data_IF_455030064092
#
_entry.id   IF_455030064092
#
_cell.length_a   1.000
_cell.length_b   1.000
_cell.length_c   1.000
_cell.angle_alpha   90.00
_cell.angle_beta   90.00
_cell.angle_gamma   90.00
#
_symmetry.space_group_name_H-M   'P 1'
#
loop_
_entity.id
_entity.type
_entity.pdbx_description
1 polymer ?
#
# COMPACT_ATOMS: atom_id res chain seq x y z
N UNK A 1 -13.43 17.94 -14.55
CA UNK A 1 -14.78 19.42 -14.47
C UNK A 1 -15.70 18.47 -14.06
N UNK A 2 -16.42 18.84 -13.09
CA UNK A 2 -18.11 18.63 -12.94
C UNK A 2 -18.32 17.67 -12.33
N UNK A 3 -17.19 16.74 -12.18
CA UNK A 3 -17.67 15.50 -11.32
C UNK A 3 -17.38 15.88 -9.69
N UNK A 4 -18.71 15.32 -8.92
CA UNK A 4 -18.69 15.61 -7.47
C UNK A 4 -18.34 13.86 -7.08
N UNK A 5 -17.38 14.09 -6.02
CA UNK A 5 -16.69 12.89 -5.90
C UNK A 5 -17.55 12.72 -4.19
N UNK A 6 -18.21 14.01 -3.43
CA UNK A 6 -18.70 14.09 -2.26
C UNK A 6 -17.68 14.99 -1.49
N UNK A 7 -18.18 15.28 -0.53
CA UNK A 7 -18.54 16.17 0.89
C UNK A 7 -17.04 15.83 1.52
N UNK A 8 -16.74 14.55 1.64
CA UNK A 8 -15.69 13.87 2.70
C UNK A 8 -14.27 14.48 1.31
N UNK A 9 -14.23 14.90 0.42
CA UNK A 9 -13.10 14.64 -0.25
C UNK A 9 -12.67 16.00 -1.10
N UNK A 10 -10.99 16.59 -0.33
CA UNK A 10 -10.71 17.20 -1.19
C UNK A 10 -10.89 17.33 -2.31
N UNK A 11 -11.11 18.19 -3.45
CA UNK A 11 -11.71 18.13 -4.47
C UNK A 11 -10.93 19.68 -5.47
N UNK A 12 -10.11 19.13 -6.06
CA UNK A 12 -10.02 20.48 -7.58
C UNK A 12 -9.61 20.05 -9.10
N UNK A 13 -9.67 21.12 -9.98
CA UNK A 13 -9.77 20.49 -11.20
C UNK A 13 -8.82 19.67 -11.55
N UNK A 14 -8.79 18.97 -12.40
CA UNK A 14 -7.35 18.56 -12.68
C UNK A 14 -6.51 18.94 -13.35
N UNK A 15 -6.94 19.59 -14.36
CA UNK A 15 -5.78 20.33 -15.00
C UNK A 15 -5.05 21.19 -14.28
N UNK A 16 -5.69 22.12 -13.40
CA UNK A 16 -5.26 22.65 -12.22
C UNK A 16 -3.84 21.83 -11.46
N UNK A 17 -4.59 20.81 -10.75
CA UNK A 17 -3.86 20.26 -9.80
C UNK A 17 -2.68 19.25 -10.42
N UNK A 18 -3.13 18.63 -11.50
CA UNK A 18 -1.94 18.34 -12.61
C UNK A 18 -0.94 18.77 -12.84
N UNK A 19 -1.28 20.51 -13.00
CA UNK A 19 -0.37 21.72 -13.29
C UNK A 19 0.50 21.83 -12.31
N UNK A 20 -0.20 22.24 -11.27
CA UNK A 20 0.56 22.47 -9.51
C UNK A 20 1.85 21.41 -9.42
N UNK A 21 1.40 20.06 -9.48
CA UNK A 21 1.85 19.00 -9.02
C UNK A 21 3.34 18.73 -9.89
N UNK A 22 3.10 18.72 -11.37
CA UNK A 22 4.25 18.74 -12.29
C UNK A 22 5.04 20.11 -12.00
N UNK A 23 4.40 21.51 -11.48
CA UNK A 23 5.56 22.01 -11.12
C UNK A 23 6.50 22.06 -10.34
N UNK A 24 6.02 21.72 -9.57
CA UNK A 24 6.94 20.97 -7.90
C UNK A 24 7.55 19.99 -8.20
N UNK A 25 7.01 19.00 -9.22
CA UNK A 25 8.15 17.76 -9.29
C UNK A 25 9.22 18.13 -10.68
N UNK A 26 9.12 19.22 -11.26
CA UNK A 26 9.86 19.62 -12.13
C UNK A 26 11.37 19.61 -11.38
N UNK A 27 12.19 19.08 -12.30
CA UNK A 27 13.57 19.07 -11.95
C UNK A 27 14.00 18.66 -10.21
N UNK A 28 12.74 18.30 -9.76
CA UNK A 28 13.04 17.18 -8.36
C UNK A 28 14.07 16.34 -7.99
N UNK A 29 14.57 15.40 -9.01
CA UNK A 29 15.29 14.21 -9.10
C UNK A 29 16.35 14.44 -9.81
N UNK A 30 16.81 15.90 -10.31
CA UNK A 30 18.35 16.08 -10.73
C UNK A 30 19.07 15.93 -10.31
N UNK A 31 19.59 16.06 -8.90
CA UNK A 31 20.51 15.34 -7.93
C UNK A 31 20.26 14.10 -7.41
N UNK A 32 19.34 12.99 -7.51
CA UNK A 32 18.94 11.89 -7.33
C UNK A 32 19.19 11.01 -8.11
N UNK A 33 18.94 9.80 -7.95
CA UNK A 33 18.73 8.33 -8.62
C UNK A 33 17.32 8.17 -8.60
N UNK A 34 16.65 8.45 -10.16
CA UNK A 34 15.26 7.80 -10.06
C UNK A 34 15.29 5.93 -10.40
N UNK A 35 14.69 5.86 -9.01
CA UNK A 35 14.22 4.17 -9.29
C UNK A 35 12.76 3.61 -9.89
N UNK A 36 12.93 3.03 -10.64
CA UNK A 36 11.52 2.63 -11.34
C UNK A 36 11.09 1.47 -10.53
N UNK A 37 10.26 1.04 -10.04
CA UNK A 37 9.89 -0.47 -9.80
C UNK A 37 8.23 -0.69 -10.30
N UNK A 38 8.11 -2.10 -10.47
CA UNK A 38 6.75 -2.66 -11.01
C UNK A 38 7.02 -4.12 -10.07
N UNK A 39 5.44 -4.01 -9.99
CA UNK A 39 4.82 -4.49 -9.01
C UNK A 39 3.41 -5.05 -9.29
N UNK A 40 2.82 -5.95 -8.74
CA UNK A 40 1.36 -7.16 -8.72
C UNK A 40 0.78 -6.48 -6.86
N UNK A 41 -0.65 -5.54 -7.24
CA UNK A 41 -1.23 -5.84 -6.15
C UNK A 41 -1.76 -7.45 -6.30
N UNK A 42 -1.80 -8.41 -5.14
CA UNK A 42 -1.82 -9.32 -5.34
C UNK A 42 -1.38 -10.46 -5.79
N UNK A 43 -1.39 -11.62 -5.80
CA UNK A 43 -1.10 -12.92 -6.53
C UNK A 43 -0.99 -12.44 -8.32
N UNK A 44 0.74 -12.81 -8.62
CA UNK A 44 0.77 -12.29 -10.10
C UNK A 44 0.06 -13.63 -10.59
N UNK A 45 -0.56 -13.01 -11.73
CA UNK A 45 -1.47 -13.56 -13.04
C UNK A 45 -2.45 -14.07 -12.31
N UNK A 46 -3.55 -13.65 -11.33
CA UNK A 46 -4.58 -13.83 -10.41
C UNK A 46 -5.29 -12.88 -11.49
N UNK A 47 -6.44 -13.67 -11.41
CA UNK A 47 -7.72 -12.71 -12.00
C UNK A 47 -8.04 -11.25 -11.17
N UNK A 48 -7.68 -11.34 -10.11
CA UNK A 48 -7.73 -10.07 -9.35
C UNK A 48 -6.75 -9.25 -9.52
N UNK A 49 -5.67 -9.89 -9.81
CA UNK A 49 -4.55 -8.76 -9.43
C UNK A 49 -4.24 -7.77 -10.42
N UNK A 50 -3.38 -6.43 -10.28
CA UNK A 50 -3.57 -5.39 -10.25
C UNK A 50 -2.18 -5.13 -10.37
N UNK A 51 -1.47 -4.67 -12.09
CA UNK A 51 -0.38 -3.93 -12.14
C UNK A 51 -0.10 -2.47 -11.62
N UNK A 52 1.05 -2.47 -11.07
CA UNK A 52 1.28 -1.20 -10.43
C UNK A 52 3.18 -0.90 -10.99
N UNK A 53 2.95 0.59 -11.60
CA UNK A 53 4.44 1.04 -11.44
C UNK A 53 4.87 2.06 -10.22
N UNK A 54 5.69 2.11 -9.98
CA UNK A 54 6.01 3.08 -8.93
C UNK A 54 7.48 3.97 -9.20
N UNK A 55 7.39 5.56 -9.68
CA UNK A 55 8.74 5.92 -9.79
C UNK A 55 8.99 6.41 -8.34
N UNK A 56 10.39 6.35 -7.95
CA UNK A 56 10.85 7.30 -6.37
C UNK A 56 12.69 7.61 -6.93
N UNK A 57 12.61 8.92 -6.03
CA UNK A 57 13.94 9.13 -5.88
C UNK A 57 14.93 8.94 -4.36
N UNK A 58 13.60 7.91 -3.33
CA UNK A 58 13.69 7.81 -1.94
C UNK A 58 14.08 6.10 -2.23
N UNK A 59 15.32 5.69 -2.19
CA UNK A 59 15.50 4.55 -1.51
C UNK A 59 15.03 4.08 -0.09
N UNK A 60 14.39 4.54 0.68
CA UNK A 60 13.34 4.12 1.42
C UNK A 60 12.28 3.42 1.00
N UNK A 61 11.49 4.42 0.19
CA UNK A 61 10.46 4.11 -0.20
C UNK A 61 10.68 2.66 -1.60
N UNK A 62 11.07 3.29 -1.77
CA UNK A 62 11.57 1.54 -3.27
C UNK A 62 11.86 0.51 -2.27
N UNK A 63 12.46 0.72 -1.15
CA UNK A 63 12.57 -0.83 -0.24
C UNK A 63 11.61 -1.54 0.51
N UNK A 64 10.76 -0.30 1.02
CA UNK A 64 9.30 -0.29 1.57
C UNK A 64 8.36 -1.37 0.36
N UNK A 65 8.28 -0.70 -0.84
CA UNK A 65 7.86 -1.17 -1.86
C UNK A 65 7.96 -2.62 -2.21
N UNK A 66 8.92 -2.95 -2.05
CA UNK A 66 9.86 -4.41 -2.53
C UNK A 66 9.57 -5.26 -1.30
N UNK A 67 9.34 -4.90 0.11
CA UNK A 67 8.86 -5.56 1.43
C UNK A 67 7.17 -5.79 1.30
N UNK A 68 6.61 -4.99 0.86
CA UNK A 68 5.60 -4.76 0.97
C UNK A 68 4.68 -5.63 -0.32
N UNK A 69 5.00 -5.26 -1.03
CA UNK A 69 4.92 -5.87 -2.79
C UNK A 69 5.29 -7.00 -3.73
N UNK A 70 4.42 -7.66 -4.43
CA UNK A 70 4.94 -8.55 -4.91
C UNK A 70 5.71 -7.75 -6.72
N UNK A 71 7.39 -8.37 -7.10
CA UNK A 71 7.73 -7.18 -7.86
C UNK A 71 7.15 -8.19 -9.03
N UNK A 72 6.72 -7.71 -10.20
CA UNK A 72 5.87 -7.82 -11.28
C UNK A 72 6.81 -7.60 -12.65
N UNK A 73 7.75 -7.08 -12.88
CA UNK A 73 8.72 -6.56 -14.13
C UNK A 73 8.65 -7.74 -15.06
N UNK A 74 8.41 -9.37 -15.14
CA UNK A 74 8.48 -10.00 -15.86
C UNK A 74 6.86 -9.99 -16.56
N UNK A 75 5.84 -9.96 -15.61
CA UNK A 75 4.55 -9.83 -16.11
C UNK A 75 3.72 -8.62 -17.17
N UNK A 76 5.03 -7.52 -16.54
CA UNK A 76 4.34 -6.59 -17.65
C UNK A 76 5.32 -6.55 -18.81
N UNK A 77 6.46 -7.35 -19.04
CA UNK A 77 6.84 -7.63 -20.24
C UNK A 77 5.90 -8.92 -21.17
N UNK A 78 5.20 -9.41 -20.26
CA UNK A 78 4.70 -10.62 -20.97
C UNK A 78 3.46 -9.45 -21.73
N UNK A 79 2.58 -8.98 -20.49
CA UNK A 79 1.29 -7.71 -21.20
C UNK A 79 1.57 -6.83 -22.10
N UNK A 80 3.49 -6.45 -22.01
CA UNK A 80 3.21 -5.47 -23.24
C UNK A 80 3.01 -4.34 -23.33
N UNK A 81 2.80 -3.78 -24.57
CA UNK A 81 2.30 -2.34 -24.25
C UNK A 81 1.06 -1.84 -24.06
N UNK A 82 0.01 -3.12 -24.10
CA UNK A 82 -1.11 -2.95 -23.80
C UNK A 82 -1.52 -3.04 -22.27
N UNK A 83 -0.84 -3.27 -21.98
CA UNK A 83 -1.04 -3.58 -20.30
C UNK A 83 -1.38 -2.52 -19.19
N UNK A 84 -2.52 -2.32 -18.98
CA UNK A 84 -3.37 -1.37 -17.35
C UNK A 84 -2.59 -1.56 -16.44
N UNK A 85 -2.37 -0.64 -15.92
CA UNK A 85 -1.62 -0.61 -14.39
C UNK A 85 -1.89 0.66 -13.41
N UNK A 86 -1.54 0.75 -12.54
CA UNK A 86 -1.97 1.89 -11.76
C UNK A 86 -0.23 2.55 -11.65
N UNK A 87 -0.13 4.19 -11.79
CA UNK A 87 0.74 4.66 -11.71
C UNK A 87 1.07 5.14 -10.41
N UNK A 88 2.55 5.77 -10.26
CA UNK A 88 2.82 6.09 -9.01
C UNK A 88 4.14 7.55 -9.28
N UNK A 89 3.74 8.76 -9.42
CA UNK A 89 5.26 9.23 -9.60
C UNK A 89 5.62 9.98 -8.17
N UNK A 90 6.38 9.24 -7.33
CA UNK A 90 6.91 9.55 -5.82
C UNK A 90 7.73 10.94 -5.85
N UNK A 91 8.12 12.00 -5.51
CA UNK A 91 9.34 12.58 -5.24
C UNK A 91 9.15 12.66 -3.78
N UNK A 92 10.67 12.91 -2.96
CA UNK A 92 11.15 12.90 -1.46
C UNK A 92 11.78 14.48 -1.41
N UNK A 93 11.66 15.22 -2.99
CA UNK A 93 12.32 16.19 -2.94
C UNK A 93 13.42 16.72 -2.40
N UNK A 94 13.72 17.70 -1.95
CA UNK A 94 14.88 18.58 -1.22
C UNK A 94 15.18 17.63 0.30
N UNK A 95 16.19 17.02 0.38
CA UNK A 95 16.32 16.36 1.62
C UNK A 95 17.53 17.29 2.36
N UNK A 96 16.65 17.44 4.27
CA UNK A 96 17.40 18.29 5.08
C UNK A 96 17.78 17.40 6.52
N UNK A 97 18.62 16.50 6.44
CA UNK A 97 19.03 14.95 7.50
C UNK A 97 18.17 13.90 7.07
N UNK A 98 18.06 13.58 5.61
CA UNK A 98 17.74 12.18 5.03
C UNK A 98 15.95 12.63 5.07
N UNK A 99 15.17 13.90 5.51
CA UNK A 99 13.95 14.17 5.92
C UNK A 99 13.46 15.43 4.85
N UNK A 100 12.48 15.03 4.39
CA UNK A 100 12.01 15.88 3.00
C UNK A 100 11.79 17.24 3.90
N UNK A 101 12.38 18.28 3.32
CA UNK A 101 12.62 19.49 3.60
C UNK A 101 11.74 20.53 3.24
N UNK A 102 10.84 20.45 2.16
CA UNK A 102 9.77 21.54 1.29
C UNK A 102 8.72 21.06 2.25
N UNK A 103 8.05 20.85 3.47
CA UNK A 103 6.89 20.30 4.03
C UNK A 103 6.05 21.13 3.12
N UNK A 104 5.81 22.14 3.33
CA UNK A 104 5.09 23.45 2.89
C UNK A 104 4.30 23.17 1.29
N UNK A 105 5.21 22.75 0.40
CA UNK A 105 4.72 22.33 -0.91
C UNK A 105 4.70 20.59 -1.59
N UNK A 106 4.53 20.27 0.09
CA UNK A 106 4.03 18.76 0.27
C UNK A 106 2.68 18.31 -0.58
N UNK A 107 2.51 18.05 -1.85
CA UNK A 107 0.99 17.15 -2.15
C UNK A 107 0.92 15.66 -2.23
N UNK A 108 -0.08 15.69 -2.22
CA UNK A 108 -0.45 14.12 -2.58
C UNK A 108 -1.91 14.31 -3.46
N UNK A 109 -1.51 13.50 -4.73
CA UNK A 109 -2.98 14.01 -5.86
C UNK A 109 -3.26 12.98 -6.43
N UNK A 110 -4.45 12.57 -6.73
CA UNK A 110 -4.62 11.08 -6.98
C UNK A 110 -5.51 11.60 -7.94
N UNK A 111 -5.44 10.77 -9.28
CA UNK A 111 -6.23 11.16 -10.77
C UNK A 111 -6.90 10.16 -10.71
N UNK A 112 -8.16 9.86 -10.95
CA UNK A 112 -8.64 8.39 -11.00
C UNK A 112 -9.33 8.38 -12.16
N UNK A 113 -8.98 9.06 -13.11
CA UNK A 113 -9.10 9.51 -14.17
C UNK A 113 -8.00 8.55 -15.35
N UNK A 114 -6.86 9.25 -15.14
CA UNK A 114 -5.97 8.75 -15.79
C UNK A 114 -5.21 7.37 -14.87
N UNK A 115 -5.60 6.97 -13.29
CA UNK A 115 -5.53 6.40 -12.89
C UNK A 115 -3.48 6.22 -12.07
N UNK A 116 -3.15 7.55 -12.20
CA UNK A 116 -2.08 8.07 -11.52
C UNK A 116 -2.12 8.73 -10.14
N UNK A 117 -1.03 8.57 -9.41
CA UNK A 117 -0.55 9.34 -8.02
C UNK A 117 0.35 10.04 -8.34
N UNK A 118 0.19 11.60 -7.76
CA UNK A 118 1.73 11.77 -7.85
C UNK A 118 1.88 12.19 -6.25
N UNK A 119 3.23 12.26 -5.56
CA UNK A 119 3.33 12.35 -4.14
C UNK A 119 4.58 13.12 -4.52
N UNK A 120 4.62 14.62 -3.54
CA UNK A 120 6.53 14.70 -3.70
C UNK A 120 6.03 15.71 -2.13
N UNK A 121 7.13 15.66 -1.78
CA UNK A 121 7.98 16.74 -0.68
C UNK A 121 7.73 15.63 0.59
N UNK A 122 7.72 14.45 0.31
CA UNK A 122 7.50 13.87 1.94
C UNK A 122 8.32 12.42 1.56
N UNK A 123 8.25 11.64 2.61
CA UNK A 123 9.12 9.94 2.72
C UNK A 123 8.11 9.01 3.48
N UNK A 124 7.03 9.83 4.08
CA UNK A 124 6.57 8.77 4.93
C UNK A 124 5.48 7.63 4.39
N UNK A 125 5.73 6.66 5.02
CA UNK A 125 4.40 5.56 5.24
C UNK A 125 3.17 5.59 4.09
N UNK A 126 2.28 6.20 4.46
CA UNK A 126 0.84 6.05 3.44
C UNK A 126 0.84 7.22 2.45
N UNK A 127 1.94 8.13 2.99
CA UNK A 127 1.85 9.22 1.49
C UNK A 127 3.02 8.68 0.31
N UNK A 128 3.89 7.91 0.87
CA UNK A 128 4.98 7.75 -0.04
C UNK A 128 4.95 5.90 -0.37
N UNK A 129 4.45 5.19 0.25
CA UNK A 129 4.47 4.24 -0.35
C UNK A 129 3.05 3.60 -1.12
N UNK A 130 2.76 3.84 -2.33
CA UNK A 130 2.18 3.80 -3.55
C UNK A 130 0.73 2.87 -3.34
N UNK A 131 1.63 1.86 -3.24
CA UNK A 131 0.37 0.52 -3.75
C UNK A 131 -0.33 0.30 -2.17
N UNK A 132 -0.17 1.37 -1.12
CA UNK A 132 -1.33 0.85 -0.01
C UNK A 132 -2.40 1.65 -0.03
N UNK A 133 -2.59 2.58 0.54
CA UNK A 133 -4.32 3.75 0.45
C UNK A 133 -3.95 4.08 -0.51
N UNK A 134 -3.00 4.49 -1.38
CA UNK A 134 -2.67 5.65 -2.47
C UNK A 134 -3.82 4.45 -3.39
N UNK A 135 -3.41 3.20 -3.86
CA UNK A 135 -3.74 2.08 -5.09
C UNK A 135 -5.01 2.03 -4.39
N UNK A 136 -5.53 1.95 -2.82
CA UNK A 136 -6.75 1.34 -2.57
C UNK A 136 -8.24 2.73 -3.30
N UNK A 137 -7.39 3.70 -3.08
CA UNK A 137 -8.51 5.12 -3.96
C UNK A 137 -8.78 4.76 -5.11
N UNK A 138 -7.61 3.91 -6.14
CA UNK A 138 -7.97 3.97 -7.26
C UNK A 138 -8.64 2.68 -7.32
N UNK A 139 -8.24 1.66 -6.67
CA UNK A 139 -9.03 0.18 -6.43
C UNK A 139 -10.35 0.41 -6.51
N UNK A 140 -10.56 1.19 -5.19
CA UNK A 140 -12.29 1.17 -5.24
C UNK A 140 -13.27 1.87 -6.17
N UNK A 141 -12.60 2.92 -7.44
CA UNK A 141 -13.05 3.64 -8.19
C UNK A 141 -13.25 2.02 -9.58
N UNK A 142 -12.16 1.98 -9.82
CA UNK A 142 -11.92 0.70 -10.93
C UNK A 142 -12.78 -0.47 -10.32
N UNK A 143 -13.05 -0.75 -8.89
CA UNK A 143 -14.16 -2.10 -8.73
C UNK A 143 -15.48 -1.72 -8.47
N UNK A 144 -15.73 -0.29 -8.37
CA UNK A 144 -17.42 0.25 -8.58
C UNK A 144 -17.61 0.15 -10.15
N UNK A 145 -17.09 0.36 -10.92
CA UNK A 145 -17.02 0.41 -12.61
C UNK A 145 -17.16 -1.08 -12.70
N UNK A 146 -16.76 -1.64 -11.98
CA UNK A 146 -16.58 -3.36 -12.60
C UNK A 146 -17.10 -4.48 -12.13
N UNK A 147 -17.66 -4.09 -11.20
CA UNK A 147 -18.68 -4.78 -10.01
C UNK A 147 -17.87 -5.56 -9.00
N UNK A 148 -17.01 -5.07 -8.50
CA UNK A 148 -16.12 -5.77 -7.29
C UNK A 148 -15.57 -4.98 -6.24
N UNK A 149 -15.19 -5.59 -5.13
CA UNK A 149 -14.82 -4.96 -4.22
C UNK A 149 -13.49 -4.79 -4.08
N UNK A 150 -12.56 -3.39 -3.47
CA UNK A 150 -11.13 -2.85 -2.56
C UNK A 150 -11.40 -2.49 -1.04
N UNK A 151 -11.59 -3.24 -0.16
CA UNK A 151 -11.89 -2.93 1.29
C UNK A 151 -10.72 -2.62 1.99
N UNK A 152 -10.74 -1.79 2.87
CA UNK A 152 -9.96 -1.57 3.98
C UNK A 152 -10.12 -2.91 5.06
N UNK A 153 -10.16 -4.32 4.78
CA UNK A 153 -10.33 -5.24 5.40
C UNK A 153 -9.66 -6.14 5.59
N UNK A 154 -9.33 -7.10 7.18
CA UNK A 154 -8.19 -7.86 7.08
C UNK A 154 -8.85 -9.08 6.04
N UNK A 155 -8.59 -10.39 6.00
CA UNK A 155 -8.80 -11.79 5.75
C UNK A 155 -8.08 -12.80 6.42
N UNK A 156 -9.19 -13.69 7.21
CA UNK A 156 -8.23 -14.28 7.95
C UNK A 156 -9.34 -15.62 7.41
N UNK A 157 -8.86 -17.36 7.98
CA UNK A 157 -9.32 -18.61 7.79
C UNK A 157 -9.04 -19.30 9.60
N UNK A 158 -10.53 -19.29 9.63
CA UNK A 158 -10.86 -19.50 10.73
C UNK A 158 -10.41 -21.20 10.92
N UNK A 159 -10.69 -22.33 11.70
CA UNK A 159 -10.48 -23.52 11.90
C UNK A 159 -11.46 -24.19 12.55
N UNK A 160 -12.43 -24.58 11.97
CA UNK A 160 -13.14 -25.36 12.69
C UNK A 160 -13.01 -26.79 13.04
N UNK A 161 -14.30 -27.66 13.75
CA UNK A 161 -14.23 -28.89 14.24
C UNK A 161 -13.96 -29.84 12.90
N UNK A 162 -13.66 -31.01 12.55
CA UNK A 162 -13.49 -31.92 11.52
C UNK A 162 -12.31 -31.50 10.33
N UNK A 163 -11.47 -30.56 10.77
CA UNK A 163 -10.57 -30.13 9.47
C UNK A 163 -11.38 -28.97 8.69
N UNK A 164 -12.38 -28.34 9.28
CA UNK A 164 -13.21 -27.48 8.59
C UNK A 164 -12.74 -26.01 8.55
N UNK A 165 -12.43 -25.40 7.36
CA UNK A 165 -11.86 -24.03 7.29
C UNK A 165 -12.99 -23.29 6.61
N UNK A 166 -13.21 -21.92 7.54
CA UNK A 166 -14.23 -20.74 6.94
C UNK A 166 -13.35 -19.44 7.16
N UNK A 167 -13.54 -19.06 5.98
CA UNK A 167 -12.51 -17.79 5.56
C UNK A 167 -13.69 -16.18 5.78
N UNK A 168 -12.79 -15.33 6.60
CA UNK A 168 -13.80 -14.30 7.02
C UNK A 168 -13.07 -12.88 6.39
N UNK A 169 -13.61 -12.12 6.12
CA UNK A 169 -13.20 -10.46 6.14
C UNK A 169 -13.78 -9.59 7.04
N UNK A 170 -13.28 -8.38 7.38
CA UNK A 170 -13.59 -7.32 8.40
C UNK A 170 -13.02 -6.17 8.40
N UNK A 171 -13.89 -5.08 8.29
CA UNK A 171 -13.69 -3.92 8.76
C UNK A 171 -13.46 -2.92 9.90
N UNK A 172 -12.16 -2.37 10.57
CA UNK A 172 -12.44 -2.18 11.62
C UNK A 172 -11.97 -0.72 11.63
N UNK A 173 -12.10 0.20 12.53
CA UNK A 173 -11.41 1.42 12.52
C UNK A 173 -10.43 1.30 13.25
N UNK A 174 -9.10 2.37 13.07
CA UNK A 174 -7.69 2.60 14.02
C UNK A 174 -8.58 2.34 15.05
N UNK A 175 -7.20 1.61 15.47
CA UNK A 175 -7.32 0.90 16.91
C UNK A 175 -8.54 0.02 17.90
N UNK A 176 -8.56 -0.34 16.85
CA UNK A 176 -10.20 -1.89 17.26
C UNK A 176 -9.74 -2.98 17.40
N UNK A 177 -8.48 -3.04 17.57
CA UNK A 177 -7.88 -4.46 17.71
C UNK A 177 -7.84 -5.47 16.23
N UNK A 178 -7.79 -4.74 14.84
CA UNK A 178 -7.61 -5.36 13.64
C UNK A 178 -6.91 -6.40 13.23
N UNK A 179 -5.52 -5.71 13.67
CA UNK A 179 -4.46 -6.75 13.34
C UNK A 179 -4.11 -8.13 14.10
N UNK A 180 -4.43 -7.76 15.30
CA UNK A 180 -4.68 -8.68 16.62
C UNK A 180 -5.54 -10.09 16.27
N UNK A 181 -6.88 -9.78 15.70
CA UNK A 181 -7.98 -10.24 15.37
C UNK A 181 -7.21 -11.04 13.88
N UNK A 182 -6.90 -10.59 13.01
CA UNK A 182 -6.06 -11.02 12.16
C UNK A 182 -5.14 -12.45 12.16
N UNK A 183 -4.62 -11.81 13.48
CA UNK A 183 -3.60 -12.45 13.83
C UNK A 183 -3.77 -13.66 14.99
N UNK A 184 -5.16 -14.00 15.19
CA UNK A 184 -5.24 -14.95 16.38
C UNK A 184 -4.54 -16.57 16.53
N UNK A 185 -4.53 -16.70 17.77
CA UNK A 185 -3.01 -17.98 17.75
C UNK A 185 -3.89 -19.24 16.61
N UNK A 186 -3.60 -20.29 16.29
CA UNK A 186 -4.20 -21.19 15.92
C UNK A 186 -4.80 -21.15 14.35
N UNK A 187 -5.35 -19.44 13.78
CA UNK A 187 -5.51 -19.12 12.69
C UNK A 187 -5.07 -18.80 11.50
N UNK A 188 -5.64 -18.92 10.62
CA UNK A 188 -4.66 -18.47 9.62
C UNK A 188 -4.80 -17.08 8.94
N UNK A 189 -3.75 -16.73 9.31
CA UNK A 189 -3.27 -15.21 8.48
C UNK A 189 -3.39 -15.24 7.09
N UNK A 190 -4.36 -14.43 6.04
CA UNK A 190 -3.90 -14.42 4.79
C UNK A 190 -3.59 -12.69 4.64
N UNK A 191 -4.24 -11.25 5.41
CA UNK A 191 -4.07 -10.19 5.00
C UNK A 191 -4.53 -9.35 6.20
N UNK A 192 -4.22 -8.59 6.26
CA UNK A 192 -4.45 -7.80 8.13
C UNK A 192 -5.13 -6.43 7.73
N UNK A 193 -4.52 -5.78 6.58
CA UNK A 193 -5.28 -4.31 5.95
C UNK A 193 -6.00 -4.04 4.87
N UNK A 194 -5.91 -4.83 3.74
CA UNK A 194 -6.64 -4.39 2.23
C UNK A 194 -7.08 -5.89 1.98
N UNK A 195 -8.42 -5.86 1.53
CA UNK A 195 -9.02 -7.17 0.64
C UNK A 195 -9.32 -6.77 -0.39
N UNK A 196 -9.32 -7.44 -1.70
CA UNK A 196 -10.09 -7.31 -3.10
C UNK A 196 -11.01 -8.68 -2.66
N UNK A 197 -12.62 -8.42 -3.09
CA UNK A 197 -13.46 -9.47 -3.10
C UNK A 197 -14.15 -9.63 -4.52
N UNK A 198 -14.15 -10.28 -5.08
CA UNK A 198 -14.75 -10.77 -6.53
C UNK A 198 -16.00 -11.74 -6.12
N UNK A 199 -16.94 -11.69 -7.24
CA UNK A 199 -17.83 -12.67 -7.22
C UNK A 199 -17.55 -13.73 -8.38
N UNK A 200 -16.82 -14.82 -8.61
CA UNK A 200 -16.40 -16.12 -9.50
C UNK A 200 -17.59 -17.09 -9.84
N UNK A 201 -18.65 -17.14 -10.21
CA UNK A 201 -19.77 -18.74 -9.99
C UNK A 201 -20.53 -18.36 -9.26
N UNK A 202 -21.01 -17.18 -8.45
CA UNK A 202 -22.05 -17.31 -7.49
C UNK A 202 -21.03 -17.51 -6.47
N UNK A 203 -19.82 -17.23 -5.87
CA UNK A 203 -19.00 -17.68 -4.72
C UNK A 203 -18.18 -15.58 -4.89
N UNK A 204 -18.21 -15.65 -3.73
CA UNK A 204 -17.23 -14.33 -3.04
C UNK A 204 -16.18 -15.27 -3.10
N UNK A 205 -14.76 -14.72 -3.30
CA UNK A 205 -13.59 -15.24 -3.12
C UNK A 205 -13.00 -13.76 -3.00
N UNK A 206 -11.86 -14.10 -1.91
CA UNK A 206 -10.72 -12.59 -1.58
C UNK A 206 -9.62 -12.84 -1.60
N UNK A 207 -8.78 -12.05 -1.66
CA UNK A 207 -7.37 -11.69 -2.13
C UNK A 207 -6.84 -10.78 -1.24
N UNK A 208 -5.69 -10.94 -0.16
CA UNK A 208 -4.62 -9.80 0.11
C UNK A 208 -3.69 -9.26 -1.00
N UNK A 209 -4.23 -8.21 -0.61
CA UNK A 209 -3.69 -7.34 -2.01
C UNK A 209 -1.73 -7.28 -1.77
N UNK A 210 -1.16 -7.13 -0.66
CA UNK A 210 -0.14 -6.87 0.19
C UNK A 210 0.78 -8.27 -0.13
N UNK A 211 1.88 -8.52 0.47
CA UNK A 211 2.42 -9.27 0.63
C UNK A 211 3.66 -9.17 2.29
N UNK A 212 3.41 -7.97 2.72
CA UNK A 212 4.60 -7.91 3.81
C UNK A 212 3.23 -6.95 4.70
N UNK A 213 3.54 -6.69 5.84
CA UNK A 213 2.67 -5.87 7.09
C UNK A 213 3.34 -4.86 7.21
N UNK A 214 2.31 -3.40 7.41
CA UNK A 214 3.08 -2.25 7.70
C UNK A 214 2.44 -1.32 8.99
N UNK A 215 2.17 -1.88 9.90
CA UNK A 215 1.66 -1.62 11.04
C UNK A 215 2.42 -1.12 12.03
N UNK A 216 1.59 -0.24 13.30
CA UNK A 216 2.04 0.53 14.30
C UNK A 216 2.49 -0.45 15.41
N UNK A 217 4.40 -0.20 15.51
CA UNK A 217 4.75 -1.05 16.47
C UNK A 217 4.92 -0.54 18.35
N UNK A 218 3.94 0.49 18.15
CA UNK A 218 3.62 0.90 19.48
C UNK A 218 2.65 -0.37 20.33
N UNK A 219 3.11 -0.76 21.60
CA UNK A 219 2.33 -1.75 22.50
C UNK A 219 2.70 -2.91 22.31
N UNK A 220 3.11 -3.27 21.11
CA UNK A 220 3.54 -4.91 20.36
C UNK A 220 4.58 -5.25 21.78
N UNK A 221 4.62 -6.55 21.77
CA UNK A 221 4.94 -7.29 23.25
C UNK A 221 4.72 -8.59 22.67
N UNK A 222 5.41 -9.36 23.49
CA UNK A 222 5.39 -10.86 23.83
C UNK A 222 4.44 -11.80 24.25
N UNK A 223 3.82 -10.83 25.09
CA UNK A 223 2.61 -11.40 25.72
C UNK A 223 1.17 -11.64 24.95
N UNK A 224 1.02 -10.16 24.34
CA UNK A 224 -0.75 -9.89 23.56
C UNK A 224 -0.38 -10.04 22.25
N UNK A 225 0.67 -9.97 21.42
CA UNK A 225 1.01 -10.26 19.97
C UNK A 225 2.22 -10.58 19.76
N UNK A 226 1.99 -12.22 20.26
CA UNK A 226 3.31 -13.28 20.09
C UNK A 226 3.67 -13.19 19.00
N UNK A 227 2.92 -13.26 18.06
CA UNK A 227 3.09 -13.52 16.28
C UNK A 227 4.00 -12.26 15.89
N UNK A 228 3.47 -11.16 15.98
CA UNK A 228 4.04 -10.06 15.38
C UNK A 228 5.76 -9.83 16.30
N UNK A 229 5.49 -10.09 17.78
CA UNK A 229 6.81 -9.68 18.20
C UNK A 229 7.68 -10.68 17.80
N UNK A 230 7.47 -12.01 17.77
CA UNK A 230 8.42 -13.13 17.22
C UNK A 230 8.78 -12.84 15.79
N UNK A 231 8.09 -12.40 14.99
CA UNK A 231 8.60 -11.48 13.11
C UNK A 231 9.63 -10.47 13.56
N UNK A 232 8.69 -9.15 14.60
CA UNK A 232 10.29 -8.07 14.75
C UNK A 232 11.44 -8.58 15.13
N UNK A 233 11.20 -9.81 16.29
CA UNK A 233 12.29 -10.23 16.37
C UNK A 233 13.44 -11.49 16.11
N UNK A 234 13.06 -12.09 15.14
CA UNK A 234 13.28 -12.74 14.14
C UNK A 234 14.32 -12.45 13.08
N UNK A 235 15.31 -13.41 12.65
CA UNK A 235 15.66 -12.56 11.33
C UNK A 235 15.18 -12.50 10.35
N UNK A 236 14.73 -11.40 9.23
CA UNK A 236 14.02 -10.92 8.24
C UNK A 236 13.86 -9.62 7.56
N UNK A 237 13.38 -9.50 6.87
CA UNK A 237 13.63 -7.68 6.48
C UNK A 237 12.33 -7.01 7.08
N UNK A 238 12.88 -5.97 7.81
CA UNK A 238 12.25 -4.96 8.84
C UNK A 238 12.75 -4.06 8.58
N UNK A 239 11.63 -2.67 7.73
CA UNK A 239 11.94 -1.10 8.52
C UNK A 239 11.19 -0.88 9.79
N UNK A 240 12.42 -0.77 10.61
CA UNK A 240 11.87 0.22 11.53
C UNK A 240 11.95 1.88 11.38
N UNK A 241 10.81 2.52 11.80
CA UNK A 241 10.85 4.15 11.76
C UNK A 241 10.17 4.68 12.88
N UNK A 242 10.59 5.50 13.16
CA UNK A 242 10.73 6.26 14.37
C UNK A 242 11.04 5.48 15.70
N UNK A 243 11.40 4.46 15.58
CA UNK A 243 11.89 4.09 17.18
C UNK A 243 12.90 4.55 18.04
N UNK A 244 13.08 3.91 19.22
CA UNK A 244 14.04 3.99 19.98
C UNK A 244 15.36 3.10 19.88
N UNK A 245 16.27 3.32 20.07
CA UNK A 245 17.58 2.37 20.21
C UNK A 245 17.89 2.10 21.69
N UNK A 246 17.94 0.82 22.05
CA UNK A 246 18.64 0.25 23.43
C UNK A 246 20.36 1.00 22.94
N UNK A 247 21.14 1.06 23.90
CA UNK A 247 22.38 1.23 23.89
C UNK A 247 23.66 -0.29 23.27
N UNK A 248 22.66 -1.30 23.06
CA UNK A 248 23.72 -2.48 22.38
C UNK A 248 22.97 -2.30 20.56
N UNK A 249 22.59 -1.37 20.18
CA UNK A 249 21.46 -0.88 18.61
C UNK A 249 20.51 -1.74 18.86
N UNK A 250 19.71 -2.49 19.29
CA UNK A 250 18.42 -3.13 19.13
C UNK A 250 17.64 -1.94 19.16
N UNK A 251 16.56 -2.03 18.10
CA UNK A 251 15.73 -1.41 17.91
C UNK A 251 14.61 -1.19 18.51
#
# INVERSE_FOLDING_TARGET
KGVELGANFNCLDKEEGVREVKDILKDSMVKAKMIVRFFSLGPIGSPFSILCLQITDSGYVAHAEDILYRPAYEEFKREGGAAYFFRFLHSAGELKGKVSKNIEKRRVYIDIEDGIVYSTNTQYGGNTIGLKKLALRQAINKASKEGWLAEHMFLMGVHGPEGRVTYFSGAFPSACGKTSTSMLEKESIIGDDIAYLKNIDGRVYGINVERGIFGIARDVNPVDDPIIYDTLTSPGDVIFANVLYTDEGKP
#
